data_IF_704718923227
#
_entry.id   IF_704718923227
#
_cell.length_a   1.000
_cell.length_b   1.000
_cell.length_c   1.000
_cell.angle_alpha   90.00
_cell.angle_beta   90.00
_cell.angle_gamma   90.00
#
_symmetry.space_group_name_H-M   'P 1'
#
loop_
_entity.id
_entity.type
_entity.pdbx_description
1 polymer ?
#
# COMPACT_ATOMS: atom_id res chain seq x y z
N UNK A 1 -6.32 -6.76 -15.07
CA UNK A 1 -6.91 -7.48 -13.80
C UNK A 1 -7.05 -6.02 -12.41
N UNK A 2 -7.73 -7.04 -11.03
CA UNK A 2 -7.62 -5.62 -10.14
C UNK A 2 -6.80 -6.82 -9.04
N UNK A 3 -6.26 -6.17 -8.28
CA UNK A 3 -6.01 -6.68 -6.71
C UNK A 3 -6.64 -5.82 -5.88
N UNK A 4 -7.17 -6.61 -4.94
CA UNK A 4 -7.84 -6.43 -3.77
C UNK A 4 -7.49 -6.97 -2.48
N UNK A 5 -7.03 -5.99 -1.59
CA UNK A 5 -6.65 -5.98 -0.01
C UNK A 5 -7.39 -5.93 0.52
N UNK A 6 -8.40 -6.55 1.40
CA UNK A 6 -9.62 -7.16 2.24
C UNK A 6 -9.07 -7.14 3.58
N UNK A 7 -9.54 -6.45 4.33
CA UNK A 7 -9.64 -6.92 6.12
C UNK A 7 -10.90 -6.71 6.66
N UNK A 8 -11.46 -7.25 7.94
CA UNK A 8 -12.37 -6.90 8.88
C UNK A 8 -12.22 -5.79 9.27
N UNK A 9 -13.21 -5.56 9.37
CA UNK A 9 -13.19 -3.82 10.25
C UNK A 9 -12.96 -2.60 9.24
N UNK A 10 -13.63 -1.64 9.91
CA UNK A 10 -14.18 -0.40 8.96
C UNK A 10 -13.15 0.78 9.07
N UNK A 11 -12.06 0.62 7.90
CA UNK A 11 -11.53 2.47 8.39
C UNK A 11 -11.98 3.83 8.11
N UNK A 12 -11.61 4.36 9.10
CA UNK A 12 -12.47 5.67 8.87
C UNK A 12 -12.00 6.41 7.79
N UNK A 13 -12.83 6.82 7.12
CA UNK A 13 -12.86 8.18 5.98
C UNK A 13 -11.19 9.13 6.79
N UNK A 14 -11.92 9.90 7.95
CA UNK A 14 -10.71 10.74 8.38
C UNK A 14 -9.21 10.06 8.35
N UNK A 15 -8.94 9.11 8.88
CA UNK A 15 -7.66 8.48 9.22
C UNK A 15 -6.91 8.53 7.71
N UNK A 16 -7.89 8.37 6.28
CA UNK A 16 -6.89 8.39 5.02
C UNK A 16 -6.87 9.78 5.01
N UNK A 17 -7.57 10.59 5.21
CA UNK A 17 -7.63 11.87 5.03
C UNK A 17 -6.42 13.00 5.72
N UNK A 18 -6.10 12.66 6.88
CA UNK A 18 -5.99 13.22 7.91
C UNK A 18 -3.79 12.13 7.65
N UNK A 19 -3.20 13.63 8.43
CA UNK A 19 -1.48 12.90 8.98
C UNK A 19 -1.94 12.78 10.82
N UNK A 20 -0.86 11.88 10.45
CA UNK A 20 0.11 11.39 11.59
C UNK A 20 -1.41 10.71 12.91
N UNK A 21 -2.50 10.27 12.55
CA UNK A 21 -3.56 9.80 12.82
C UNK A 21 -3.38 8.38 12.87
N UNK A 22 -2.89 7.43 13.41
CA UNK A 22 -2.72 5.89 13.33
C UNK A 22 -3.30 5.33 14.96
N UNK A 23 -4.17 4.73 14.97
CA UNK A 23 -5.19 3.78 16.02
C UNK A 23 -4.75 2.24 15.94
N UNK A 24 -3.06 1.84 15.38
CA UNK A 24 -2.94 0.42 15.95
C UNK A 24 -2.65 0.23 16.89
N UNK A 25 -3.51 -0.57 17.75
CA UNK A 25 -3.43 -1.07 18.80
C UNK A 25 -2.68 -2.65 18.33
N UNK A 26 -1.84 -3.09 19.37
CA UNK A 26 -1.06 -4.47 18.74
C UNK A 26 0.35 -4.23 19.42
N UNK A 27 0.88 -5.57 19.88
CA UNK A 27 2.35 -5.74 20.20
C UNK A 27 3.68 -5.58 19.29
N UNK A 28 2.94 -5.31 18.11
CA UNK A 28 4.45 -5.08 16.85
C UNK A 28 3.53 -4.66 15.78
N UNK A 29 3.29 -4.10 15.14
CA UNK A 29 2.42 -3.43 13.86
C UNK A 29 3.78 -3.58 12.83
N UNK A 30 3.34 -3.89 11.78
CA UNK A 30 4.76 -4.20 10.68
C UNK A 30 4.73 -2.36 9.76
N UNK A 31 3.36 -1.72 10.24
CA UNK A 31 3.39 -0.55 9.68
C UNK A 31 2.65 0.50 11.06
N UNK A 32 3.74 1.84 11.30
CA UNK A 32 3.88 2.47 12.70
C UNK A 32 3.59 3.48 12.32
N UNK A 33 3.67 4.25 11.29
CA UNK A 33 3.13 5.76 10.57
C UNK A 33 2.00 5.76 10.05
N UNK A 34 1.03 6.23 10.43
CA UNK A 34 -0.27 6.69 9.73
C UNK A 34 0.00 7.34 8.68
N UNK A 35 1.42 7.68 7.88
CA UNK A 35 1.75 7.99 6.27
C UNK A 35 1.66 7.37 5.35
N UNK A 36 2.09 6.19 5.52
CA UNK A 36 2.22 5.13 4.78
C UNK A 36 1.41 4.87 3.53
N UNK A 37 0.01 4.67 3.86
CA UNK A 37 -1.17 4.32 2.77
C UNK A 37 -1.47 5.59 1.83
N UNK A 38 -0.89 7.20 2.53
CA UNK A 38 -0.72 8.25 1.60
C UNK A 38 0.10 8.49 0.89
N UNK A 39 1.54 7.93 1.13
CA UNK A 39 2.14 7.66 0.27
C UNK A 39 2.09 6.64 -0.73
N UNK A 40 1.34 5.51 -0.34
CA UNK A 40 1.10 4.34 -1.48
C UNK A 40 0.26 5.37 -2.46
N UNK A 41 -0.60 6.25 -1.91
CA UNK A 41 -1.71 6.62 -2.95
C UNK A 41 -1.26 7.50 -4.21
N UNK A 42 -0.20 8.14 -3.44
CA UNK A 42 0.23 9.59 -4.17
C UNK A 42 1.19 8.77 -5.23
N UNK A 43 2.15 7.69 -5.37
CA UNK A 43 2.88 7.11 -5.43
C UNK A 43 1.82 5.64 -7.31
N UNK A 44 0.52 5.46 -6.50
CA UNK A 44 -0.30 5.14 -7.33
C UNK A 44 -0.50 5.35 -8.83
N UNK A 45 -1.26 6.88 -7.97
CA UNK A 45 -1.64 7.92 -8.91
C UNK A 45 -0.88 8.53 -9.85
N UNK A 46 0.70 8.70 -9.44
CA UNK A 46 1.43 9.54 -10.16
C UNK A 46 2.02 8.47 -11.49
N UNK A 47 2.00 7.16 -11.07
CA UNK A 47 2.03 6.35 -12.05
C UNK A 47 1.24 6.07 -12.97
N UNK A 48 0.10 6.38 -12.43
CA UNK A 48 -1.33 6.31 -13.13
C UNK A 48 -2.17 4.61 -13.34
N UNK A 49 -1.89 4.78 -12.04
CA UNK A 49 -2.68 3.35 -11.58
C UNK A 49 -4.09 4.09 -11.03
N UNK A 50 -4.86 2.92 -11.04
CA UNK A 50 -6.35 3.42 -10.52
C UNK A 50 -6.26 2.99 -8.70
N UNK A 51 -6.67 3.74 -7.51
CA UNK A 51 -7.07 3.13 -6.04
C UNK A 51 -8.59 3.40 -5.95
N UNK A 52 -9.41 2.77 -5.67
CA UNK A 52 -10.45 2.77 -4.76
C UNK A 52 -10.52 1.80 -3.52
N UNK A 53 -10.81 2.82 -2.64
CA UNK A 53 -11.35 2.18 -1.44
C UNK A 53 -12.83 1.90 -0.87
N UNK A 54 -12.93 1.24 -0.11
CA UNK A 54 -14.55 0.57 0.32
C UNK A 54 -14.30 0.87 1.77
N UNK A 55 -15.08 1.83 2.32
CA UNK A 55 -14.88 1.61 3.59
C UNK A 55 -16.16 1.15 4.82
N UNK A 56 -16.39 0.07 4.91
CA UNK A 56 -17.90 -0.51 4.62
C UNK A 56 -18.78 -0.69 3.64
N UNK A 57 -19.68 0.33 3.48
CA UNK A 57 -20.32 0.65 2.16
C UNK A 57 -20.03 1.90 1.54
N UNK A 58 -18.99 2.46 2.59
CA UNK A 58 -18.62 4.17 1.56
C UNK A 58 -17.85 3.81 0.68
N UNK A 59 -17.94 4.25 -0.45
CA UNK A 59 -16.92 3.65 -1.41
C UNK A 59 -15.94 5.65 -1.37
N UNK A 60 -14.97 5.49 -1.97
CA UNK A 60 -13.48 6.39 -1.84
C UNK A 60 -12.93 6.28 -2.91
N UNK A 61 -12.86 6.85 -4.26
CA UNK A 61 -12.19 7.24 -5.08
C UNK A 61 -10.84 8.48 -5.36
N UNK A 62 -10.10 7.88 -5.74
CA UNK A 62 -8.80 9.18 -5.67
C UNK A 62 -8.35 9.42 -6.76
N UNK A 63 -8.14 10.15 -7.28
CA UNK A 63 -7.16 11.28 -8.36
C UNK A 63 -6.79 12.52 -8.04
N UNK A 64 -6.55 12.79 -9.25
CA UNK A 64 -5.39 14.32 -9.19
C UNK A 64 -6.10 15.25 -9.96
N UNK A 65 -5.96 16.33 -9.04
CA UNK A 65 -6.66 17.71 -9.22
C UNK A 65 -5.34 18.55 -9.39
N UNK A 66 -5.25 19.51 -10.83
CA UNK A 66 -3.60 20.05 -10.85
C UNK A 66 -4.27 21.93 -9.86
N UNK A 67 -3.71 22.37 -9.55
CA UNK A 67 -4.15 23.56 -8.90
C UNK A 67 -2.47 24.37 -8.78
N UNK A 68 -2.59 25.68 -9.44
CA UNK A 68 -1.47 26.54 -8.80
C UNK A 68 -1.45 27.03 -7.62
N UNK A 69 -0.05 27.43 -7.34
CA UNK A 69 0.60 26.96 -5.95
C UNK A 69 1.89 28.18 -6.38
N UNK A 70 1.61 29.66 -6.37
CA UNK A 70 2.44 30.75 -6.77
C UNK A 70 3.14 30.56 -8.07
N UNK A 71 1.95 30.43 -9.04
CA UNK A 71 2.09 30.77 -10.29
C UNK A 71 2.69 29.26 -10.51
N UNK A 72 3.08 28.14 -9.88
CA UNK A 72 3.80 26.92 -10.31
C UNK A 72 2.33 25.58 -9.77
N UNK A 73 1.83 24.90 -11.21
CA UNK A 73 1.22 23.68 -11.41
C UNK A 73 1.48 22.44 -10.62
N UNK A 74 0.86 22.46 -9.12
CA UNK A 74 0.82 21.05 -8.66
C UNK A 74 -0.29 20.05 -8.98
N UNK A 75 0.16 18.75 -8.83
CA UNK A 75 -1.07 17.72 -8.96
C UNK A 75 -1.37 17.25 -7.27
N UNK A 76 -2.32 17.63 -6.94
CA UNK A 76 -2.54 17.66 -5.75
C UNK A 76 -3.41 16.17 -6.09
N UNK A 77 -3.26 15.35 -4.63
CA UNK A 77 -4.51 14.30 -4.57
C UNK A 77 -5.63 14.85 -3.76
N UNK A 78 -6.96 14.11 -4.63
CA UNK A 78 -8.33 14.64 -4.29
C UNK A 78 -8.85 12.84 -3.88
N UNK A 79 -9.91 13.38 -3.64
CA UNK A 79 -10.94 11.95 -3.09
C UNK A 79 -12.14 12.46 -3.55
N UNK A 80 -13.31 11.05 -4.28
CA UNK A 80 -14.75 11.61 -4.06
C UNK A 80 -14.95 10.51 -2.94
N UNK A 81 -16.25 11.17 -2.39
CA UNK A 81 -17.00 9.74 -1.24
C UNK A 81 -18.20 9.26 -2.03
N UNK A 82 -18.29 7.87 -2.18
CA UNK A 82 -19.79 7.91 -2.99
C UNK A 82 -20.26 8.89 -3.98
N UNK A 83 -19.48 9.42 -5.43
CA UNK A 83 -19.51 9.86 -6.39
C UNK A 83 -19.70 11.31 -6.18
N UNK A 84 -19.28 11.23 -4.75
CA UNK A 84 -19.98 13.06 -4.30
C UNK A 84 -18.66 14.19 -4.81
N UNK A 85 -18.92 15.87 -4.37
CA UNK A 85 -18.14 16.75 -4.93
C UNK A 85 -16.39 15.98 -4.48
N UNK A 86 -15.65 16.59 -5.39
CA UNK A 86 -14.11 16.61 -5.09
C UNK A 86 -13.66 16.91 -3.98
N UNK A 87 -13.07 16.76 -3.37
CA UNK A 87 -12.23 17.23 -1.88
C UNK A 87 -10.86 17.07 -2.18
N UNK A 88 -9.85 17.81 -2.00
CA UNK A 88 -8.69 18.00 -2.30
C UNK A 88 -7.89 17.03 -0.90
N UNK A 89 -7.14 16.50 -0.70
CA UNK A 89 -6.29 16.05 0.16
C UNK A 89 -4.89 17.19 0.41
N UNK A 90 -4.62 16.86 1.79
CA UNK A 90 -3.40 17.74 1.85
C UNK A 90 -1.78 17.67 1.72
N UNK A 91 -1.84 16.78 0.43
CA UNK A 91 -0.74 16.47 0.08
C UNK A 91 -0.94 16.02 -1.76
N UNK A 92 0.50 16.40 -2.31
CA UNK A 92 0.74 16.28 -3.94
C UNK A 92 1.08 14.27 -4.33
N UNK A 93 1.12 14.29 -5.70
CA UNK A 93 1.72 13.14 -6.10
C UNK A 93 3.03 13.06 -6.44
N UNK A 94 4.15 14.00 -5.17
CA UNK A 94 5.51 14.38 -5.06
C UNK A 94 5.75 13.54 -3.85
N UNK A 95 4.30 13.40 -3.13
CA UNK A 95 4.59 12.52 -1.72
C UNK A 95 4.92 11.21 -2.21
N UNK A 96 6.53 10.68 -1.44
CA UNK A 96 7.26 9.32 -1.82
C UNK A 96 7.73 9.79 -3.26
N UNK A 97 7.83 10.75 -3.51
CA UNK A 97 9.12 10.58 -4.83
C UNK A 97 9.93 9.93 -5.42
N UNK A 98 10.53 9.20 -3.81
CA UNK A 98 11.72 8.04 -4.42
C UNK A 98 10.72 6.35 -4.02
N UNK A 99 9.30 6.86 -3.96
CA UNK A 99 9.18 5.67 -3.72
C UNK A 99 8.78 4.79 -5.34
N UNK A 100 8.69 3.76 -5.66
CA UNK A 100 8.39 2.90 -6.63
C UNK A 100 7.04 1.91 -6.33
N UNK A 101 6.48 1.50 -7.02
CA UNK A 101 5.11 0.99 -7.25
C UNK A 101 5.48 -0.27 -6.12
N UNK A 102 6.12 -1.23 -6.41
CA UNK A 102 6.83 -2.25 -5.46
C UNK A 102 6.39 -1.93 -3.41
N UNK A 103 6.88 -0.83 -3.39
CA UNK A 103 6.78 0.16 -2.34
C UNK A 103 5.39 0.51 -1.70
N UNK A 104 4.69 1.08 -2.60
CA UNK A 104 3.12 1.21 -2.56
C UNK A 104 2.48 -0.02 -2.48
N UNK A 105 2.83 -1.14 -2.91
CA UNK A 105 2.24 -2.58 -3.16
C UNK A 105 2.82 -3.13 -1.45
N UNK A 106 4.06 -2.93 -1.06
CA UNK A 106 4.34 -3.69 0.41
C UNK A 106 3.60 -2.85 1.56
N UNK A 107 3.43 -1.35 1.04
CA UNK A 107 2.42 -0.83 2.28
C UNK A 107 1.35 -0.83 2.19
N UNK A 108 0.49 -1.45 1.39
CA UNK A 108 -0.74 -1.42 1.25
C UNK A 108 -1.03 -2.74 1.75
N UNK A 109 -0.20 -4.14 1.45
CA UNK A 109 -0.32 -5.43 1.88
C UNK A 109 0.32 -5.43 3.07
N UNK A 110 1.06 -4.56 3.62
CA UNK A 110 1.63 -4.82 5.52
C UNK A 110 0.25 -4.21 6.11
N UNK A 111 -0.61 -2.85 5.78
CA UNK A 111 -1.74 -2.97 6.68
C UNK A 111 -2.70 -4.20 6.69
N UNK A 112 -2.68 -4.67 5.54
CA UNK A 112 -4.26 -5.62 5.02
C UNK A 112 -3.80 -6.93 5.80
N UNK A 113 -2.27 -7.38 6.20
CA UNK A 113 -1.35 -8.16 6.86
C UNK A 113 -1.88 -7.78 8.46
N UNK A 114 -1.54 -6.44 9.21
CA UNK A 114 -1.48 -6.77 10.04
C UNK A 114 -2.81 -6.54 10.92
N UNK A 115 -3.92 -6.26 9.74
CA UNK A 115 -5.38 -6.72 10.31
C UNK A 115 -5.93 -7.81 9.73
N UNK A 116 -4.70 -8.80 9.54
CA UNK A 116 -5.24 -10.43 9.31
C UNK A 116 -5.93 -10.25 8.10
N UNK A 117 -5.95 -9.70 7.62
CA UNK A 117 -6.77 -9.44 6.27
C UNK A 117 -6.39 -10.25 4.92
N UNK A 118 -6.91 -10.15 3.78
CA UNK A 118 -6.56 -11.25 2.36
C UNK A 118 -5.99 -10.48 1.38
N UNK A 119 -5.46 -11.16 0.59
CA UNK A 119 -4.98 -9.84 -0.69
C UNK A 119 -5.22 -11.53 -2.11
N UNK A 120 -6.04 -10.95 -3.06
CA UNK A 120 -6.52 -11.95 -4.21
C UNK A 120 -6.94 -10.79 -5.57
N UNK A 121 -6.68 -11.27 -6.54
CA UNK A 121 -7.15 -10.77 -7.48
C UNK A 121 -8.57 -10.84 -7.64
N UNK A 122 -9.34 -10.28 -8.34
CA UNK A 122 -10.77 -9.84 -8.92
C UNK A 122 -11.25 -8.84 -8.72
N UNK A 123 -12.51 -9.19 -8.71
CA UNK A 123 -13.74 -7.88 -8.43
C UNK A 123 -14.12 -7.46 -6.97
N UNK A 124 -14.42 -6.27 -7.03
CA UNK A 124 -14.07 -6.02 -4.82
C UNK A 124 -15.99 -5.52 -5.29
N UNK A 125 -16.37 -5.21 -4.17
CA UNK A 125 -18.06 -4.58 -4.39
C UNK A 125 -17.86 -3.82 -2.50
N UNK A 126 -18.84 -3.41 -2.28
CA UNK A 126 -18.79 -2.52 -0.81
C UNK A 126 -19.12 -3.69 0.12
N UNK A 127 -18.79 -3.45 1.45
CA UNK A 127 -19.78 -4.90 2.02
C UNK A 127 -19.45 -4.18 3.81
N UNK A 128 -20.49 -3.79 4.59
CA UNK A 128 -20.38 -3.45 5.69
C UNK A 128 -19.40 -4.35 6.47
N UNK A 129 -18.88 -3.52 7.32
CA UNK A 129 -17.75 -4.06 8.43
C UNK A 129 -16.77 -4.82 7.77
N UNK A 130 -16.35 -4.73 6.22
CA UNK A 130 -14.78 -4.60 6.29
C UNK A 130 -14.35 -3.01 5.41
N UNK A 131 -12.92 -3.32 5.39
CA UNK A 131 -12.13 -2.07 4.40
C UNK A 131 -11.83 -2.93 3.45
N UNK A 132 -11.79 -2.37 1.99
CA UNK A 132 -10.90 -2.98 0.98
C UNK A 132 -10.61 -2.22 0.25
N UNK A 133 -9.19 -2.03 -0.40
CA UNK A 133 -8.26 -1.26 -1.29
C UNK A 133 -8.26 -2.09 -2.50
N UNK A 134 -8.77 -1.35 -3.60
CA UNK A 134 -8.69 -1.76 -5.10
C UNK A 134 -7.74 -1.41 -6.14
N UNK A 135 -6.82 -1.88 -6.35
CA UNK A 135 -5.79 -1.41 -7.49
C UNK A 135 -5.50 -1.91 -8.25
N UNK A 136 -6.05 -1.05 -9.75
CA UNK A 136 -5.97 -1.46 -11.08
C UNK A 136 -4.94 -0.67 -11.57
N UNK A 137 -3.86 -1.77 -12.54
CA UNK A 137 -3.25 -0.73 -13.88
C UNK A 137 -2.05 -1.92 -14.16
N UNK A 138 -1.83 -1.74 -15.45
CA UNK A 138 -0.45 -3.20 -15.65
C UNK A 138 0.30 -2.96 -15.31
N UNK A 139 1.28 -2.04 -14.97
CA UNK A 139 1.97 -1.83 -13.51
C UNK A 139 2.41 -2.85 -12.52
N UNK A 140 1.11 -2.16 -11.85
CA UNK A 140 0.46 -2.83 -10.71
C UNK A 140 0.37 -4.14 -10.49
N UNK A 141 -0.19 -4.51 -11.78
CA UNK A 141 -0.83 -5.92 -11.80
C UNK A 141 0.75 -7.04 -11.96
N UNK A 142 1.81 -6.32 -12.49
CA UNK A 142 3.08 -6.81 -12.85
C UNK A 142 4.42 -7.24 -11.43
N UNK A 143 3.79 -6.01 -10.29
CA UNK A 143 4.01 -5.76 -8.90
C UNK A 143 3.40 -6.70 -8.03
N UNK A 144 2.22 -6.90 -8.17
CA UNK A 144 1.54 -8.03 -7.72
C UNK A 144 2.04 -9.22 -7.68
N UNK A 145 1.54 -9.89 -8.90
CA UNK A 145 2.11 -10.86 -9.69
C UNK A 145 4.05 -11.47 -9.02
N UNK A 146 4.46 -10.65 -8.75
CA UNK A 146 6.15 -11.07 -7.89
C UNK A 146 6.22 -10.02 -6.66
N UNK A 147 4.97 -10.50 -5.95
CA UNK A 147 4.57 -10.02 -4.77
C UNK A 147 6.05 -10.93 -3.38
N UNK A 148 5.68 -12.01 -4.69
CA UNK A 148 7.08 -12.89 -3.39
C UNK A 148 8.40 -12.36 -3.37
N UNK A 149 8.65 -11.09 -4.87
CA UNK A 149 10.22 -10.52 -4.20
C UNK A 149 9.94 -9.77 -3.37
N UNK A 150 8.95 -9.27 -2.60
CA UNK A 150 8.94 -8.28 -1.67
C UNK A 150 8.18 -8.62 -0.59
N UNK A 151 7.31 -9.23 -0.04
CA UNK A 151 6.72 -9.97 0.99
C UNK A 151 7.01 -11.64 1.07
N UNK A 152 8.04 -12.35 2.06
CA UNK A 152 7.83 -13.66 2.33
C UNK A 152 6.76 -13.99 2.77
N UNK A 153 6.20 -15.37 1.91
CA UNK A 153 5.18 -15.93 2.44
C UNK A 153 5.96 -17.88 2.77
N UNK A 154 6.62 -17.77 1.96
CA UNK A 154 7.33 -19.58 2.34
C UNK A 154 8.19 -19.10 3.85
N UNK A 155 7.88 -20.29 4.42
CA UNK A 155 9.12 -20.67 5.86
C UNK A 155 10.48 -20.35 5.35
N UNK A 156 11.20 -20.20 6.43
CA UNK A 156 12.70 -20.51 6.16
C UNK A 156 13.10 -22.21 6.17
N UNK A 157 14.45 -22.12 4.95
CA UNK A 157 15.06 -23.22 5.37
C UNK A 157 15.89 -23.56 6.13
N UNK A 158 16.24 -23.11 7.19
CA UNK A 158 16.91 -22.75 8.45
C UNK A 158 16.94 -21.41 9.11
N UNK A 159 17.11 -21.86 10.42
CA UNK A 159 17.63 -20.72 11.08
C UNK A 159 18.76 -20.62 11.91
N UNK A 160 19.60 -19.01 11.86
CA UNK A 160 19.87 -19.16 12.71
C UNK A 160 20.28 -17.90 14.06
N UNK A 161 20.32 -18.58 15.09
CA UNK A 161 19.60 -17.70 15.99
C UNK A 161 18.64 -16.71 15.39
N UNK A 162 17.95 -15.40 15.85
CA UNK A 162 17.06 -15.05 15.42
C UNK A 162 16.89 -15.00 14.00
N UNK A 163 17.76 -15.48 13.22
CA UNK A 163 17.85 -14.84 11.13
C UNK A 163 17.35 -16.22 10.67
N UNK A 164 16.47 -16.13 10.38
CA UNK A 164 15.78 -16.58 9.02
C UNK A 164 16.26 -16.72 7.95
N UNK A 165 16.27 -17.97 7.02
CA UNK A 165 17.62 -18.13 5.68
C UNK A 165 16.87 -19.04 4.69
N UNK A 166 16.93 -18.47 3.70
CA UNK A 166 16.28 -19.25 2.63
C UNK A 166 17.52 -19.38 1.37
N UNK A 167 17.54 -20.68 1.16
CA UNK A 167 18.53 -20.75 -0.16
C UNK A 167 17.97 -20.95 -1.37
N UNK A 168 17.04 -19.48 -1.58
CA UNK A 168 16.77 -18.66 -2.54
C UNK A 168 18.08 -18.17 -3.23
N UNK A 169 18.93 -17.37 -3.73
CA UNK A 169 19.77 -15.92 -4.13
C UNK A 169 18.93 -14.91 -4.01
N UNK A 170 19.29 -13.83 -3.36
CA UNK A 170 18.70 -12.71 -3.99
C UNK A 170 19.79 -11.45 -3.54
N UNK A 171 19.00 -9.86 -3.52
CA UNK A 171 20.04 -8.74 -3.23
C UNK A 171 19.44 -8.14 -2.40
N UNK A 172 18.32 -9.44 -1.99
CA UNK A 172 17.32 -7.91 -0.98
C UNK A 172 17.55 -8.59 0.67
N UNK A 173 17.26 -7.42 1.71
CA UNK A 173 17.21 -7.91 2.79
C UNK A 173 15.81 -7.84 2.94
N UNK A 174 15.05 -8.78 4.61
CA UNK A 174 13.66 -8.75 5.04
C UNK A 174 13.80 -8.27 6.10
N UNK A 175 12.79 -7.84 7.00
CA UNK A 175 12.62 -7.69 8.32
C UNK A 175 11.02 -8.08 8.46
N UNK A 176 11.03 -9.14 9.02
CA UNK A 176 9.63 -9.81 9.81
C UNK A 176 8.75 -10.29 8.23
N UNK A 177 9.53 -10.90 7.44
CA UNK A 177 9.19 -10.88 5.87
C UNK A 177 9.08 -9.68 4.89
N UNK A 178 9.18 -8.58 5.34
CA UNK A 178 9.13 -7.42 4.31
C UNK A 178 10.23 -7.13 4.09
N UNK A 179 10.45 -7.06 2.35
CA UNK A 179 11.68 -6.38 1.70
C UNK A 179 12.06 -4.63 2.41
N UNK A 180 13.09 -4.84 3.08
CA UNK A 180 13.45 -3.18 3.54
C UNK A 180 14.37 -2.66 2.54
N UNK A 181 15.64 -3.34 2.13
CA UNK A 181 16.72 -2.98 1.67
C UNK A 181 17.19 -3.99 0.64
N UNK A 182 17.91 -3.64 -0.61
CA UNK A 182 18.43 -3.90 -1.24
C UNK A 182 20.28 -4.06 -1.37
N UNK A 183 21.06 -5.17 -1.49
CA UNK A 183 22.15 -5.28 -1.66
C UNK A 183 23.01 -5.27 -2.38
N UNK A 184 23.99 -4.17 -2.61
CA UNK A 184 24.38 -3.75 -4.13
C UNK A 184 24.78 -4.85 -5.29
N UNK A 185 25.42 -6.61 -4.14
CA UNK A 185 25.21 -7.57 -5.13
C UNK A 185 24.67 -8.68 -4.46
N UNK A 186 23.96 -10.15 -5.47
CA UNK A 186 22.94 -10.88 -5.05
C UNK A 186 23.77 -11.54 -4.18
N UNK A 187 22.99 -12.09 -3.03
CA UNK A 187 23.64 -13.23 -1.89
C UNK A 187 23.53 -14.85 -2.60
N UNK A 188 23.84 -15.85 -2.53
CA UNK A 188 23.69 -17.17 -2.33
C UNK A 188 22.35 -17.56 -1.41
N UNK A 189 22.00 -16.47 -0.41
CA UNK A 189 20.82 -16.89 0.62
C UNK A 189 20.10 -15.39 0.75
N UNK A 190 18.63 -15.20 1.16
CA UNK A 190 17.91 -14.48 1.57
C UNK A 190 17.88 -14.64 2.81
#
# INVERSE_FOLDING_TARGET
FMVVFENSGEIDVLSISSFGVSVKEGDSPIGFFGTGLKYAIAVLLRHKQKITAYCGLTEIEFHIIKRPVRGVDFSFVAMKINGGESQTLGFTTELGKGWQLWMAYREIACNCKDEKGSIHFGDAIAEAGKTKFIVSGDLFDVVAQNADQFILADDADFKIGSVEVRKRGGSAFFYRGVRVQEFGKPGLYT
#
